data_IF_506836407746
#
_entry.id   IF_506836407746
#
_cell.length_a   1.000
_cell.length_b   1.000
_cell.length_c   1.000
_cell.angle_alpha   90.00
_cell.angle_beta   90.00
_cell.angle_gamma   90.00
#
_symmetry.space_group_name_H-M   'P 1'
#
loop_
_entity.id
_entity.type
_entity.pdbx_description
1 polymer ?
#
# COMPACT_ATOMS: atom_id res chain seq x y z
N UNK A 1 -17.72 -15.39 15.71
CA UNK A 1 -17.87 -14.17 15.08
C UNK A 1 -16.73 -13.07 15.30
N UNK A 2 -16.19 -13.23 16.55
CA UNK A 2 -14.90 -12.60 16.72
C UNK A 2 -13.76 -13.08 15.72
N UNK A 3 -13.53 -14.13 15.91
CA UNK A 3 -12.11 -14.99 15.14
C UNK A 3 -11.89 -14.80 14.20
N UNK A 4 -13.20 -15.35 13.17
CA UNK A 4 -12.80 -15.08 11.52
C UNK A 4 -12.52 -13.65 11.25
N UNK A 5 -13.52 -12.45 12.04
CA UNK A 5 -12.91 -11.32 11.34
C UNK A 5 -11.70 -11.44 11.67
N UNK A 6 -10.75 -11.57 12.43
CA UNK A 6 -9.37 -11.61 13.46
C UNK A 6 -8.88 -12.16 11.76
N UNK A 7 -9.17 -13.44 11.56
CA UNK A 7 -8.14 -14.06 10.80
C UNK A 7 -8.51 -13.51 9.33
N UNK A 8 -9.69 -12.81 9.02
CA UNK A 8 -9.82 -12.31 8.08
C UNK A 8 -9.03 -11.11 7.67
N UNK A 9 -8.55 -10.24 9.01
CA UNK A 9 -7.45 -9.44 8.90
C UNK A 9 -6.58 -9.69 8.77
N UNK A 10 -6.04 -10.46 9.08
CA UNK A 10 -4.52 -11.10 9.54
C UNK A 10 -4.27 -11.52 8.01
N UNK A 11 -5.15 -12.71 7.22
CA UNK A 11 -4.87 -13.07 5.96
C UNK A 11 -4.83 -12.12 5.05
N UNK A 12 -5.59 -10.64 5.21
CA UNK A 12 -5.98 -9.84 3.75
C UNK A 12 -4.45 -8.57 4.20
N UNK A 13 -3.97 -8.47 5.30
CA UNK A 13 -2.50 -8.16 5.49
C UNK A 13 -1.46 -8.86 4.93
N UNK A 14 -1.78 -10.38 5.08
CA UNK A 14 -0.42 -10.98 4.59
C UNK A 14 -0.64 -11.15 3.27
N UNK A 15 -1.69 -11.32 2.28
CA UNK A 15 -2.04 -11.22 1.29
C UNK A 15 -1.98 -9.53 0.65
N UNK A 16 -1.37 -9.04 0.76
CA UNK A 16 -1.38 -7.23 0.66
C UNK A 16 -0.08 -7.02 0.67
N UNK A 17 0.64 -7.78 1.71
CA UNK A 17 2.32 -8.02 1.50
C UNK A 17 3.10 -9.13 0.32
N UNK A 18 2.55 -9.78 0.01
CA UNK A 18 3.07 -10.73 -1.19
C UNK A 18 2.53 -9.79 -2.29
N UNK A 19 1.27 -9.31 -2.52
CA UNK A 19 1.06 -8.61 -3.64
C UNK A 19 1.70 -7.53 -4.23
N UNK A 20 1.83 -6.41 -3.33
CA UNK A 20 2.23 -5.14 -3.20
C UNK A 20 3.67 -4.96 -2.95
N UNK A 21 5.00 -5.88 -1.96
CA UNK A 21 6.16 -5.31 -2.00
C UNK A 21 6.65 -6.31 -2.49
N UNK A 22 7.65 -6.24 -3.74
CA UNK A 22 8.23 -7.05 -4.22
C UNK A 22 9.09 -7.67 -3.67
N UNK A 23 9.36 -8.81 -4.16
CA UNK A 23 10.16 -10.24 -3.70
C UNK A 23 9.83 -10.50 -2.11
N UNK A 24 8.75 -9.99 -1.70
CA UNK A 24 8.49 -11.01 -0.69
C UNK A 24 8.60 -12.41 -0.12
N UNK A 25 8.79 -12.49 0.70
CA UNK A 25 9.19 -14.15 1.08
C UNK A 25 8.41 -14.50 2.16
N UNK A 26 8.05 -15.88 2.23
CA UNK A 26 6.86 -16.69 2.78
C UNK A 26 7.68 -16.85 4.45
N UNK A 27 8.99 -17.22 4.41
CA UNK A 27 9.40 -16.90 5.89
C UNK A 27 9.67 -15.60 6.58
N UNK A 28 9.09 -14.64 6.22
CA UNK A 28 8.55 -12.91 6.82
C UNK A 28 7.61 -13.33 7.25
N UNK A 29 6.30 -14.21 7.38
CA UNK A 29 5.13 -14.65 7.87
C UNK A 29 5.01 -15.59 9.13
N UNK A 30 6.14 -15.90 9.56
CA UNK A 30 6.61 -16.78 10.66
C UNK A 30 6.80 -15.88 11.78
N UNK A 31 5.80 -15.93 12.75
CA UNK A 31 5.85 -15.24 14.46
C UNK A 31 7.07 -15.93 14.71
N UNK A 32 8.42 -15.96 14.47
CA UNK A 32 9.11 -16.23 15.55
C UNK A 32 9.76 -14.85 16.41
N UNK A 33 11.07 -15.00 17.17
CA UNK A 33 11.06 -14.33 18.05
C UNK A 33 12.97 -15.25 18.78
N UNK A 34 13.84 -14.20 18.22
CA UNK A 34 14.34 -13.21 17.41
C UNK A 34 13.40 -14.20 15.76
N UNK A 35 13.26 -12.81 14.72
CA UNK A 35 13.23 -12.76 13.22
C UNK A 35 13.82 -13.77 12.74
N UNK A 36 13.87 -14.46 11.94
CA UNK A 36 14.18 -15.31 11.10
C UNK A 36 15.34 -14.42 9.93
N UNK A 37 14.46 -13.21 9.62
CA UNK A 37 14.85 -12.65 8.03
C UNK A 37 14.76 -11.25 8.81
N UNK A 38 16.13 -10.53 8.16
CA UNK A 38 16.24 -8.88 8.33
C UNK A 38 14.68 -8.14 7.86
N UNK A 39 14.34 -6.97 8.85
CA UNK A 39 13.76 -5.98 8.31
C UNK A 39 13.56 -6.06 7.00
N UNK A 40 12.39 -5.82 5.75
CA UNK A 40 12.35 -5.92 4.50
C UNK A 40 12.86 -4.05 4.04
N UNK A 41 13.67 -4.52 3.46
CA UNK A 41 14.34 -2.92 3.51
C UNK A 41 15.20 -2.74 1.95
N UNK A 42 15.47 -1.68 1.50
CA UNK A 42 16.13 -1.23 0.38
C UNK A 42 17.35 -0.66 0.70
N UNK A 43 18.93 -0.06 -0.30
CA UNK A 43 20.05 0.02 -0.08
C UNK A 43 20.32 0.81 -1.37
N UNK A 44 19.45 0.97 -2.32
CA UNK A 44 19.61 1.44 -3.13
C UNK A 44 18.64 2.54 -4.28
N UNK A 45 18.58 3.19 -4.94
CA UNK A 45 17.85 4.25 -5.22
C UNK A 45 17.43 3.84 -6.49
N UNK A 46 18.00 2.85 -7.29
CA UNK A 46 17.13 2.41 -8.57
C UNK A 46 16.19 1.31 -7.86
N UNK A 47 16.28 0.46 -6.54
CA UNK A 47 15.38 -0.44 -5.66
C UNK A 47 14.39 0.38 -5.53
N UNK A 48 14.79 1.61 -4.99
CA UNK A 48 13.28 2.42 -4.20
C UNK A 48 12.45 2.76 -5.71
N UNK A 49 12.54 3.26 -6.34
CA UNK A 49 11.70 3.03 -7.67
C UNK A 49 11.27 2.01 -8.20
N UNK A 50 12.06 0.83 -8.26
CA UNK A 50 11.56 -0.17 -8.78
C UNK A 50 10.38 -0.93 -7.86
N UNK A 51 10.39 -0.65 -6.32
CA UNK A 51 9.56 -0.96 -5.50
C UNK A 51 8.51 -0.19 -5.50
N UNK A 52 8.67 0.99 -6.26
CA UNK A 52 7.57 2.04 -5.86
C UNK A 52 6.27 1.78 -7.02
N UNK A 53 7.14 1.58 -8.13
CA UNK A 53 6.47 0.99 -9.43
C UNK A 53 5.72 -0.11 -9.26
N UNK A 54 6.71 -1.46 -8.63
CA UNK A 54 5.84 -2.62 -8.72
C UNK A 54 4.70 -2.51 -7.39
N UNK A 55 4.47 -1.55 -6.87
CA UNK A 55 3.06 -1.49 -5.62
C UNK A 55 2.41 -0.75 -6.66
N UNK A 56 2.11 0.16 -7.87
CA UNK A 56 1.00 0.85 -8.43
C UNK A 56 0.95 -0.06 -9.44
N UNK A 57 1.89 -0.99 -9.68
CA UNK A 57 1.65 -1.56 -11.15
C UNK A 57 0.24 -2.66 -10.19
N UNK A 58 0.77 -3.40 -9.54
CA UNK A 58 -0.06 -4.27 -8.98
C UNK A 58 -1.38 -3.81 -8.49
N UNK A 59 -1.33 -2.52 -7.52
CA UNK A 59 -2.81 -2.10 -7.14
C UNK A 59 -3.59 -1.67 -8.70
N UNK A 60 -2.92 -1.44 -9.57
CA UNK A 60 -3.61 -1.37 -10.88
C UNK A 60 -3.90 -2.57 -11.36
N UNK A 61 -3.96 -3.88 -10.90
CA UNK A 61 -4.02 -5.04 -11.40
C UNK A 61 -4.85 -5.81 -10.34
N UNK A 62 -5.38 -5.61 -9.38
CA UNK A 62 -5.87 -5.99 -8.53
C UNK A 62 -7.15 -6.86 -8.62
N UNK A 63 -7.71 -6.21 -9.72
CA UNK A 63 -9.17 -6.79 -9.77
C UNK A 63 -8.59 -8.11 -10.65
N UNK A 64 -7.61 -8.38 -11.19
CA UNK A 64 -7.33 -9.50 -11.70
C UNK A 64 -6.79 -10.43 -11.72
N UNK A 65 -5.61 -10.11 -10.47
CA UNK A 65 -4.25 -10.49 -10.02
C UNK A 65 -4.78 -11.47 -8.59
N UNK A 66 -5.55 -10.77 -7.75
CA UNK A 66 -5.97 -11.12 -6.61
C UNK A 66 -7.25 -12.29 -5.99
N UNK A 67 -6.93 -13.28 -5.11
CA UNK A 67 -8.13 -14.02 -4.76
C UNK A 67 -8.95 -13.68 -3.88
N UNK A 68 -8.29 -11.75 -3.59
CA UNK A 68 -9.52 -11.26 -2.81
C UNK A 68 -10.42 -10.42 -3.21
N UNK A 69 -11.94 -10.61 -2.68
CA UNK A 69 -12.99 -9.76 -2.97
C UNK A 69 -12.99 -8.57 -2.40
N UNK A 70 -12.06 -7.69 -3.47
CA UNK A 70 -12.01 -6.57 -3.69
C UNK A 70 -12.37 -5.82 -4.47
N UNK A 71 -12.60 -4.42 -4.18
CA UNK A 71 -12.99 -3.65 -5.18
C UNK A 71 -12.07 -2.25 -4.48
N UNK A 72 -11.83 -1.35 -5.88
CA UNK A 72 -11.47 0.41 -5.91
C UNK A 72 -12.54 0.92 -4.54
N UNK A 73 -11.10 1.39 -3.46
CA UNK A 73 -12.46 2.40 -2.45
C UNK A 73 -12.19 3.33 -2.87
N UNK A 74 -13.64 4.30 -3.39
CA UNK A 74 -13.78 5.84 -3.44
C UNK A 74 -13.57 5.90 -2.56
N UNK A 75 -13.18 6.98 -2.01
CA UNK A 75 -13.56 8.20 -0.64
C UNK A 75 -15.10 8.81 -0.88
N UNK A 76 -15.80 8.98 0.26
CA UNK A 76 -16.66 9.00 0.15
C UNK A 76 -17.25 10.87 -0.04
N UNK A 77 -16.45 11.37 -1.14
CA UNK A 77 -16.49 12.55 -1.87
C UNK A 77 -16.54 11.92 -3.40
N UNK A 78 -16.67 10.82 -3.48
CA UNK A 78 -16.77 10.13 -5.24
C UNK A 78 -15.68 10.47 -5.92
N UNK A 79 -14.45 10.84 -5.56
CA UNK A 79 -12.58 10.79 -5.80
C UNK A 79 -12.49 9.45 -6.67
N UNK A 80 -11.90 10.32 -7.57
CA UNK A 80 -11.08 8.72 -8.54
C UNK A 80 -10.72 7.52 -7.62
N UNK A 81 -10.44 6.27 -7.56
CA UNK A 81 -9.86 5.13 -7.03
C UNK A 81 -8.05 5.70 -7.06
N UNK A 82 -7.82 6.63 -6.95
CA UNK A 82 -6.25 6.80 -6.90
C UNK A 82 -5.44 6.54 -6.00
N UNK A 83 -4.57 6.27 -6.24
CA UNK A 83 -2.98 6.04 -5.05
C UNK A 83 -2.14 7.22 -4.54
N UNK A 84 -2.83 7.80 -3.41
CA UNK A 84 -2.02 9.39 -2.54
C UNK A 84 -0.54 8.99 -2.49
N UNK A 85 0.00 9.55 -3.51
CA UNK A 85 1.81 9.50 -3.12
C UNK A 85 2.16 10.72 -1.99
N UNK A 86 3.10 10.49 -1.37
CA UNK A 86 3.48 11.59 -0.51
C UNK A 86 4.76 11.06 -0.24
N UNK A 87 5.46 12.18 -0.93
CA UNK A 87 7.04 12.82 -0.29
C UNK A 87 7.02 13.25 1.02
N UNK A 88 8.27 13.10 1.93
CA UNK A 88 8.51 14.08 3.01
C UNK A 88 10.18 14.38 2.80
N UNK A 89 10.63 15.67 2.83
CA UNK A 89 12.27 15.83 2.71
C UNK A 89 12.77 16.62 3.65
N UNK A 90 13.75 16.90 3.70
CA UNK A 90 14.17 17.94 4.68
C UNK A 90 14.73 19.06 3.86
N UNK A 91 14.17 20.03 4.22
CA UNK A 91 14.27 21.99 3.89
C UNK A 91 15.81 21.94 2.79
N UNK A 92 16.93 21.67 3.24
CA UNK A 92 18.40 22.02 2.78
C UNK A 92 19.63 20.44 3.64
N UNK A 93 20.30 20.04 2.98
CA UNK A 93 21.33 19.24 3.33
C UNK A 93 22.34 19.08 2.37
N UNK A 94 23.47 20.34 3.01
CA UNK A 94 24.96 20.37 2.42
C UNK A 94 25.70 19.83 3.34
N UNK A 95 26.53 18.67 1.99
CA UNK A 95 27.83 18.15 2.83
C UNK A 95 29.00 18.60 1.93
N UNK A 96 30.24 18.77 2.62
CA UNK A 96 31.18 19.35 2.27
C UNK A 96 31.89 18.32 2.74
N UNK A 97 32.36 17.41 1.64
CA UNK A 97 33.42 16.35 2.18
C UNK A 97 35.04 16.79 1.82
N UNK A 98 35.66 17.69 1.49
CA UNK A 98 36.77 18.24 1.71
C UNK A 98 37.43 18.98 3.09
N UNK A 99 36.37 19.57 3.71
CA UNK A 99 36.27 19.94 4.76
C UNK A 99 35.71 19.10 6.07
N UNK A 100 35.21 17.61 5.28
CA UNK A 100 34.33 16.96 6.70
C UNK A 100 33.24 18.04 7.37
N UNK A 101 32.51 19.29 6.61
CA UNK A 101 31.47 19.80 7.22
C UNK A 101 30.19 19.81 6.97
N UNK A 102 29.31 19.79 7.49
CA UNK A 102 27.39 19.87 6.98
C UNK A 102 26.68 20.94 7.58
N UNK A 103 25.44 21.38 6.89
CA UNK A 103 24.66 22.36 6.94
C UNK A 103 23.52 21.53 6.41
N UNK A 104 22.57 21.56 7.83
CA UNK A 104 21.44 21.19 7.61
C UNK A 104 19.91 21.72 8.29
N UNK A 105 19.27 22.18 6.91
CA UNK A 105 17.94 22.05 7.65
C UNK A 105 16.95 21.45 7.53
N UNK A 106 16.76 21.44 8.86
CA UNK A 106 15.51 20.47 9.57
C UNK A 106 14.00 20.41 9.39
N UNK A 107 13.84 21.51 8.89
CA UNK A 107 12.14 21.70 8.30
C UNK A 107 12.05 20.43 7.33
N UNK A 108 10.86 20.03 7.54
CA UNK A 108 10.34 18.98 6.87
C UNK A 108 9.90 20.13 5.92
N UNK A 109 9.38 19.40 4.69
CA UNK A 109 8.69 19.75 3.60
C UNK A 109 8.11 18.33 2.95
N UNK A 110 6.37 18.83 2.48
CA UNK A 110 5.72 17.54 2.55
C UNK A 110 5.01 17.77 1.02
N UNK A 111 5.10 16.90 0.10
CA UNK A 111 4.34 17.18 -0.97
C UNK A 111 3.94 15.60 -0.99
N UNK A 112 2.27 15.82 -1.47
CA UNK A 112 1.53 15.14 -1.82
C UNK A 112 1.02 15.28 -3.15
N UNK A 113 1.18 14.13 -4.08
CA UNK A 113 0.11 13.72 -5.52
C UNK A 113 -0.57 12.49 -5.61
N UNK A 114 -2.03 12.61 -6.47
CA UNK A 114 -2.70 11.44 -6.46
C UNK A 114 -2.31 11.41 -7.68
N UNK A 115 -2.26 9.68 -7.63
CA UNK A 115 -1.51 8.84 -8.94
C UNK A 115 -2.98 8.28 -9.68
N UNK A 116 -3.36 8.78 -10.66
CA UNK A 116 -4.86 8.67 -11.53
C UNK A 116 -5.07 7.29 -11.29
N UNK A 117 -6.10 6.35 -11.38
CA UNK A 117 -5.78 5.00 -11.90
C UNK A 117 -6.41 5.22 -13.42
N UNK A 118 -5.24 4.68 -13.90
CA UNK A 118 -5.30 4.20 -15.45
C UNK A 118 -6.05 2.59 -15.92
N UNK A 119 -6.55 2.27 -15.31
CA UNK A 119 -6.90 1.08 -15.48
C UNK A 119 -5.84 -0.15 -15.72
N UNK A 120 -6.27 -1.47 -15.76
CA UNK A 120 -5.25 -2.69 -15.53
C UNK A 120 -4.79 -2.69 -16.86
N UNK A 121 -4.80 -2.61 -17.95
CA UNK A 121 -4.21 -3.00 -19.54
C UNK A 121 -2.90 -2.06 -19.82
N UNK A 122 -2.85 -1.02 -18.93
CA UNK A 122 -2.16 0.28 -18.93
C UNK A 122 -0.73 0.00 -17.64
N UNK A 123 -1.20 -1.06 -16.74
CA UNK A 123 -0.39 -1.05 -15.72
C UNK A 123 1.19 -0.92 -15.84
N UNK A 124 1.60 -2.30 -16.52
CA UNK A 124 2.82 -2.59 -16.97
C UNK A 124 3.77 -1.51 -17.47
N UNK A 125 2.99 -0.80 -18.03
CA UNK A 125 4.06 1.11 -18.81
C UNK A 125 3.92 1.61 -17.23
N UNK A 126 3.15 1.51 -16.47
CA UNK A 126 3.22 2.44 -15.00
C UNK A 126 4.44 2.42 -14.68
N UNK A 127 5.23 4.17 -14.35
CA UNK A 127 6.91 4.40 -14.12
C UNK A 127 6.59 5.58 -13.10
N UNK A 128 7.21 5.29 -12.02
CA UNK A 128 6.89 6.38 -10.90
C UNK A 128 8.09 7.87 -11.17
N UNK A 129 9.05 7.33 -12.22
CA UNK A 129 9.85 8.58 -12.75
C UNK A 129 9.13 9.24 -13.27
N UNK A 130 8.15 9.22 -14.56
CA UNK A 130 7.72 10.04 -15.39
C UNK A 130 6.47 10.28 -14.71
N UNK A 131 5.95 9.30 -14.19
CA UNK A 131 5.12 9.78 -13.10
C UNK A 131 5.04 11.65 -12.25
N UNK A 132 6.53 11.48 -11.38
CA UNK A 132 7.00 12.70 -10.70
C UNK A 132 7.71 13.60 -11.37
N UNK A 133 8.32 12.99 -12.82
CA UNK A 133 9.13 14.33 -13.35
C UNK A 133 7.35 15.28 -14.33
N UNK A 134 5.94 14.43 -15.04
CA UNK A 134 5.32 14.47 -15.33
C UNK A 134 4.77 16.32 -13.79
N UNK A 135 4.68 15.60 -12.78
CA UNK A 135 4.68 16.41 -11.74
C UNK A 135 5.21 17.86 -11.19
N UNK A 136 6.34 17.79 -12.01
CA UNK A 136 7.61 18.76 -11.45
C UNK A 136 8.20 18.12 -10.35
N UNK A 137 8.03 17.06 -9.95
CA UNK A 137 8.32 15.99 -8.59
C UNK A 137 9.91 15.13 -8.80
N UNK A 138 10.94 15.48 -7.96
CA UNK A 138 12.28 14.42 -7.83
C UNK A 138 12.06 14.00 -6.28
N UNK A 139 12.73 12.95 -6.40
CA UNK A 139 12.64 12.73 -5.33
C UNK A 139 14.59 12.68 -4.38
N UNK A 140 14.72 13.77 -4.13
CA UNK A 140 16.72 14.12 -3.42
C UNK A 140 16.86 13.17 -2.21
N UNK A 141 17.38 12.14 -3.07
CA UNK A 141 17.76 11.00 -1.90
C UNK A 141 18.88 11.36 -0.65
N UNK A 142 19.69 12.65 -1.13
CA UNK A 142 20.64 13.21 0.29
C UNK A 142 19.15 13.97 1.36
N UNK A 143 18.35 14.60 0.54
CA UNK A 143 17.14 15.05 1.99
C UNK A 143 15.98 14.11 2.08
N UNK A 144 15.80 13.06 1.30
CA UNK A 144 14.91 12.15 1.77
C UNK A 144 14.48 11.23 3.00
N UNK A 145 13.20 11.88 3.51
CA UNK A 145 13.06 11.32 4.75
C UNK A 145 12.21 9.84 4.75
N UNK A 146 11.32 10.09 3.94
CA UNK A 146 10.62 9.04 3.72
C UNK A 146 9.66 9.34 2.17
N UNK A 147 8.70 8.26 1.77
CA UNK A 147 7.58 8.42 0.72
C UNK A 147 7.12 7.14 1.29
N UNK A 148 5.66 7.65 1.00
CA UNK A 148 4.59 6.78 1.16
C UNK A 148 3.24 6.39 -0.28
N UNK A 149 2.65 5.35 -0.06
CA UNK A 149 1.82 5.15 -1.06
C UNK A 149 0.54 4.59 -0.23
N UNK A 150 -0.86 5.70 -0.46
CA UNK A 150 -1.73 5.21 0.51
C UNK A 150 -2.95 5.29 -0.68
N UNK A 151 -3.70 4.43 -0.48
CA UNK A 151 -5.27 3.86 -0.85
C UNK A 151 -6.05 2.91 -0.57
N UNK A 152 -7.29 3.46 -1.16
CA UNK A 152 -8.30 2.65 -0.39
C UNK A 152 -8.83 1.60 -1.22
N UNK A 153 -9.30 0.61 -0.37
CA UNK A 153 -9.89 -0.78 -1.09
C UNK A 153 -11.82 -0.94 -0.43
N UNK A 154 -12.53 -1.44 -0.84
CA UNK A 154 -13.94 -1.98 -0.46
C UNK A 154 -13.57 -3.80 -0.14
N UNK A 155 -13.40 -4.23 0.81
CA UNK A 155 -13.51 -5.55 0.76
C UNK A 155 -14.46 -6.21 1.27
N UNK A 156 -15.34 -7.46 0.67
CA UNK A 156 -16.35 -8.39 1.37
C UNK A 156 -15.73 -9.28 2.26
N UNK A 157 -15.95 -9.52 2.75
CA UNK A 157 -15.58 -11.03 4.05
C UNK A 157 -17.13 -11.56 4.23
N UNK A 158 -16.63 -12.72 2.87
CA UNK A 158 -18.17 -14.03 2.79
C UNK A 158 -17.51 -15.07 4.18
N UNK A 159 -18.78 -15.33 5.23
CA UNK A 159 -19.03 -16.12 5.76
C UNK A 159 -19.68 -17.28 5.73
N UNK A 160 -18.72 -18.00 4.91
CA UNK A 160 -18.62 -19.03 4.43
C UNK A 160 -19.19 -20.37 5.36
N UNK A 161 -19.64 -21.11 5.64
CA UNK A 161 -20.65 -22.15 6.32
C UNK A 161 -21.28 -21.89 7.64
N UNK A 162 -21.98 -20.15 7.62
CA UNK A 162 -22.48 -19.91 9.23
C UNK A 162 -23.77 -20.53 8.62
N UNK A 163 -24.36 -21.69 9.46
CA UNK A 163 -25.48 -21.43 9.38
C UNK A 163 -26.65 -20.70 9.94
N UNK A 164 -26.73 -19.32 10.42
CA UNK A 164 -27.06 -18.27 10.83
C UNK A 164 -26.96 -17.08 9.99
N UNK A 165 -26.39 -16.75 9.98
CA UNK A 165 -25.94 -15.59 9.10
C UNK A 165 -24.86 -15.64 7.74
N UNK A 166 -25.66 -16.10 6.58
CA UNK A 166 -25.29 -15.38 5.18
C UNK A 166 -24.75 -14.60 4.76
N UNK A 167 -25.06 -12.81 5.47
CA UNK A 167 -24.52 -12.23 4.89
C UNK A 167 -23.23 -11.18 5.15
N UNK A 168 -22.41 -11.22 4.30
CA UNK A 168 -21.05 -10.97 4.44
C UNK A 168 -21.26 -9.04 5.19
N UNK A 169 -19.76 -9.66 5.62
CA UNK A 169 -19.30 -8.26 6.09
C UNK A 169 -18.86 -7.37 4.75
N UNK A 170 -18.87 -6.07 5.20
CA UNK A 170 -18.15 -5.33 4.34
C UNK A 170 -17.30 -4.10 4.83
N UNK A 171 -16.00 -4.12 4.55
CA UNK A 171 -14.86 -3.05 4.89
C UNK A 171 -14.46 -2.09 4.11
N UNK A 172 -14.01 -0.80 4.70
CA UNK A 172 -13.03 0.18 3.87
C UNK A 172 -11.40 -0.26 4.20
N UNK A 173 -10.82 -1.07 3.63
CA UNK A 173 -9.53 -0.97 4.15
C UNK A 173 -8.66 -0.05 3.77
N UNK A 174 -8.18 0.68 4.70
CA UNK A 174 -7.09 1.89 4.41
C UNK A 174 -6.00 0.95 4.35
N UNK A 175 -4.83 0.82 2.99
CA UNK A 175 -3.83 0.64 3.00
C UNK A 175 -2.56 1.82 2.79
N UNK A 176 -1.52 1.41 3.15
CA UNK A 176 -0.22 2.67 3.06
C UNK A 176 0.95 1.49 3.37
N UNK A 177 1.88 1.76 2.15
CA UNK A 177 3.22 1.18 2.00
C UNK A 177 4.36 2.37 2.47
N UNK A 178 4.73 2.19 3.61
CA UNK A 178 6.15 3.39 3.84
C UNK A 178 7.27 2.79 3.21
N UNK A 179 7.78 3.60 2.83
CA UNK A 179 9.16 3.73 2.76
C UNK A 179 10.37 4.79 3.46
N UNK A 180 10.65 4.30 4.20
CA UNK A 180 11.23 5.05 5.98
C UNK A 180 12.56 5.21 5.81
N UNK A 181 13.22 6.35 5.35
CA UNK A 181 14.59 6.66 5.42
C UNK A 181 14.85 7.94 6.51
N UNK A 182 14.16 8.15 7.42
CA UNK A 182 14.19 8.73 8.74
C UNK A 182 15.72 8.87 9.51
N UNK A 183 16.34 7.86 9.54
CA UNK A 183 18.08 7.61 10.19
C UNK A 183 18.94 7.68 9.16
N UNK A 184 18.67 8.02 8.19
CA UNK A 184 19.16 8.50 7.31
C UNK A 184 21.14 7.12 7.00
N UNK A 185 20.66 5.98 7.09
CA UNK A 185 21.45 5.33 7.41
C UNK A 185 22.21 4.13 6.40
N UNK A 186 21.29 4.88 5.05
CA UNK A 186 21.90 4.10 3.80
C UNK A 186 21.58 2.39 3.61
N UNK A 187 20.00 2.34 4.68
CA UNK A 187 18.73 1.48 4.89
C UNK A 187 17.41 1.87 4.74
N UNK A 188 16.23 1.89 3.64
CA UNK A 188 15.43 2.34 3.43
C UNK A 188 14.26 0.82 4.24
N UNK A 189 14.22 1.46 5.19
CA UNK A 189 12.78 0.47 5.56
C UNK A 189 11.52 0.43 4.92
N UNK A 190 10.77 -0.40 4.83
CA UNK A 190 9.64 -0.62 4.12
C UNK A 190 8.81 -1.01 4.78
N UNK A 191 7.64 -0.96 5.24
CA UNK A 191 6.36 -1.30 6.08
C UNK A 191 4.80 -1.08 5.62
N UNK A 192 4.26 -2.12 5.46
CA UNK A 192 2.78 -2.22 4.97
C UNK A 192 2.17 -2.20 5.42
N UNK A 193 0.96 -1.49 6.19
CA UNK A 193 0.02 -1.04 7.28
C UNK A 193 -1.17 -1.08 6.63
N UNK A 194 -2.13 -1.83 7.19
CA UNK A 194 -3.50 -1.64 6.90
C UNK A 194 -4.66 -1.27 8.18
N UNK A 195 -5.70 -0.32 8.13
CA UNK A 195 -6.45 -0.06 8.63
C UNK A 195 -7.67 -0.79 8.15
N UNK A 196 -8.69 -1.53 8.75
CA UNK A 196 -10.08 -2.08 8.41
C UNK A 196 -11.31 -0.69 9.17
N UNK A 197 -12.38 -0.31 8.18
CA UNK A 197 -13.23 -0.22 9.07
C UNK A 197 -14.35 -0.51 8.40
N UNK A 198 -15.62 -0.97 9.23
CA UNK A 198 -16.80 -1.58 8.81
C UNK A 198 -17.78 -0.37 7.82
N UNK A 199 -17.88 -0.98 6.86
CA UNK A 199 -18.49 -0.24 5.76
C UNK A 199 -19.63 -0.53 5.06
N UNK A 200 -20.93 0.18 5.28
CA UNK A 200 -22.31 -0.44 4.51
C UNK A 200 -21.29 -0.74 2.96
N UNK A 201 -22.89 -2.06 2.52
CA UNK A 201 -22.70 -2.40 1.11
C UNK A 201 -24.28 -3.03 0.85
N UNK A 202 -24.57 -2.77 -0.33
CA UNK A 202 -25.53 -3.49 -1.07
C UNK A 202 -25.29 -4.21 -1.61
N UNK A 203 -26.08 -5.24 -2.31
CA UNK A 203 -26.38 -6.56 -3.19
C UNK A 203 -26.73 -7.77 -2.91
N UNK A 204 -26.91 -8.60 -3.88
CA UNK A 204 -27.55 -9.80 -3.58
C UNK A 204 -27.23 -11.15 -3.29
N UNK A 205 -27.63 -11.64 -2.52
CA UNK A 205 -27.11 -13.16 -1.60
C UNK A 205 -27.28 -14.02 -2.92
N UNK A 206 -27.12 -14.92 -3.55
CA UNK A 206 -27.43 -16.01 -4.42
C UNK A 206 -27.16 -17.23 -3.66
N UNK A 207 -27.85 -18.01 -3.51
CA UNK A 207 -27.95 -19.54 -3.62
C UNK A 207 -29.06 -20.43 -4.31
N UNK A 208 -28.05 -20.99 -4.89
CA UNK A 208 -28.56 -22.32 -6.06
C UNK A 208 -29.03 -21.67 -7.38
N UNK A 209 -29.16 -20.09 -7.41
CA UNK A 209 -30.03 -19.48 -8.58
C UNK A 209 -30.90 -18.41 -7.47
N UNK A 210 -31.32 -18.76 -6.45
CA UNK A 210 -32.48 -17.94 -6.22
C UNK A 210 -31.72 -16.87 -5.34
N UNK A 211 -32.63 -15.81 -4.87
CA UNK A 211 -32.07 -14.50 -4.19
C UNK A 211 -32.26 -14.70 -2.68
N UNK A 212 -31.23 -15.28 -1.82
CA UNK A 212 -31.97 -15.89 -0.80
C UNK A 212 -32.19 -13.92 0.24
N UNK A 213 -31.69 -12.68 -0.05
CA UNK A 213 -31.37 -11.80 0.86
C UNK A 213 -30.83 -10.83 -0.63
N UNK A 214 -32.06 -9.20 -0.09
CA UNK A 214 -31.91 -8.31 -1.00
C UNK A 214 -31.32 -7.22 0.04
N UNK A 215 -30.27 -6.19 -0.20
CA UNK A 215 -30.00 -4.96 0.12
C UNK A 215 -29.46 -3.62 -0.48
#
# INVERSE_FOLDING_TARGET
>A
MRMSHVEFIDHSISSLRHLMLANWEDSRDVRAYPPSLPPYSLYDISSLYEHLDHAVQQYFKLNTTTFGLWMYGVNQKGDEPNIKFCIRELAAVELNTSSDTYRLNTAVKSNCRNIPWDGSTKADNFSMNDFLSSQHLHINHTRFIDASLSFGLKCIHVRYNQATNYLPDCFFMQVEILFDNSKHSGKVLIDLKNALQYSTCSGDVLYAGDIISEF
#
